data_IF_132391974785
#
_entry.id   IF_132391974785
#
_cell.length_a   1.000
_cell.length_b   1.000
_cell.length_c   1.000
_cell.angle_alpha   90.00
_cell.angle_beta   90.00
_cell.angle_gamma   90.00
#
_symmetry.space_group_name_H-M   'P 1'
#
loop_
_entity.id
_entity.type
_entity.pdbx_description
1 polymer ?
#
# COMPACT_ATOMS: atom_id res chain seq x y z
N UNK A 1 11.33 -8.07 -13.39
CA UNK A 1 12.02 -6.32 -12.86
C UNK A 1 10.65 -5.42 -12.17
N UNK A 2 10.35 -5.67 -10.89
CA UNK A 2 10.80 -6.65 -10.09
C UNK A 2 9.83 -6.74 -8.83
N UNK A 3 9.19 -7.71 -9.04
CA UNK A 3 7.96 -8.01 -7.83
C UNK A 3 8.28 -7.95 -6.37
N UNK A 4 9.51 -7.10 -5.78
CA UNK A 4 10.01 -6.92 -4.68
C UNK A 4 9.72 -5.58 -4.37
N UNK A 5 9.66 -5.94 -2.32
CA UNK A 5 8.89 -4.63 -2.14
C UNK A 5 9.95 -3.41 -1.92
N UNK A 6 9.95 -2.28 -1.96
CA UNK A 6 10.59 -0.88 -2.31
C UNK A 6 11.17 -0.47 -0.91
N UNK A 7 10.75 -1.17 0.27
CA UNK A 7 11.35 -1.12 1.44
C UNK A 7 12.51 -2.13 1.80
N UNK A 8 11.40 -3.08 1.84
CA UNK A 8 12.45 -4.28 2.16
C UNK A 8 12.85 -5.17 1.63
N UNK A 9 13.06 -5.09 0.38
CA UNK A 9 13.20 -6.13 -0.84
C UNK A 9 13.04 -7.10 -1.23
N UNK A 10 11.88 -7.17 0.11
CA UNK A 10 11.15 -9.05 -0.57
C UNK A 10 10.27 -9.02 -1.26
N UNK A 11 9.66 -10.19 -2.10
CA UNK A 11 8.80 -10.41 -2.78
C UNK A 11 7.51 -10.38 -2.36
N UNK A 12 7.08 -9.09 -3.26
CA UNK A 12 5.28 -8.60 -3.25
C UNK A 12 4.46 -10.09 -3.10
N UNK A 13 4.17 -10.24 -2.36
CA UNK A 13 2.73 -11.61 -2.05
C UNK A 13 1.37 -10.74 -1.74
N UNK A 14 1.60 -9.70 -1.02
CA UNK A 14 0.66 -8.97 -0.14
C UNK A 14 0.91 -7.19 -0.55
N UNK A 15 0.63 -6.64 -1.16
CA UNK A 15 0.53 -5.05 -0.94
C UNK A 15 -0.62 -3.91 -0.05
N UNK A 16 -0.12 -3.33 -0.28
CA UNK A 16 -1.11 -2.00 1.12
C UNK A 16 -0.76 -0.66 -0.05
N UNK A 17 -2.03 -0.26 -0.38
CA UNK A 17 -1.96 1.02 -1.00
C UNK A 17 -3.23 2.33 -0.39
N UNK A 18 -3.06 2.98 -0.70
CA UNK A 18 -4.05 4.56 -0.52
C UNK A 18 -4.61 4.75 -1.62
N UNK A 19 -5.24 6.31 -1.67
CA UNK A 19 -6.05 6.48 -2.98
C UNK A 19 -5.22 6.93 -4.23
N UNK A 20 -3.59 6.85 -3.73
CA UNK A 20 -2.63 7.00 -4.87
C UNK A 20 -2.48 6.19 -5.57
N UNK A 21 -2.73 4.83 -4.83
CA UNK A 21 -2.68 3.84 -5.97
C UNK A 21 -1.79 3.09 -6.17
N UNK A 22 -0.10 3.32 -5.69
CA UNK A 22 0.77 2.50 -5.46
C UNK A 22 1.25 1.77 -4.59
N UNK A 23 1.43 0.53 -5.50
CA UNK A 23 1.89 -1.03 -4.56
C UNK A 23 2.94 -1.54 -4.86
N UNK A 24 4.03 -0.61 -4.65
CA UNK A 24 5.55 -1.10 -4.71
C UNK A 24 6.07 -1.41 -3.58
N UNK A 25 5.18 -1.56 -2.10
CA UNK A 25 5.20 -1.79 -0.94
C UNK A 25 4.51 -2.80 -0.45
N UNK A 26 4.84 -4.10 0.42
CA UNK A 26 4.28 -4.76 0.85
C UNK A 26 3.41 -4.69 2.31
N UNK A 27 2.51 -5.43 2.15
CA UNK A 27 1.01 -5.13 3.77
C UNK A 27 2.19 -5.21 4.71
N UNK A 28 3.15 -5.44 5.11
CA UNK A 28 3.92 -5.09 6.15
C UNK A 28 4.62 -4.42 6.70
N UNK A 29 5.43 -3.86 5.39
CA UNK A 29 6.26 -2.53 5.49
C UNK A 29 5.09 -1.22 5.92
N UNK A 30 4.06 -1.10 4.98
CA UNK A 30 2.82 -0.23 5.35
C UNK A 30 2.10 0.04 6.56
N UNK A 31 2.13 -1.58 7.08
CA UNK A 31 1.53 -1.50 8.61
C UNK A 31 2.56 -0.85 9.87
N UNK A 32 3.71 -1.49 9.68
CA UNK A 32 4.85 -0.83 10.16
C UNK A 32 5.14 0.40 10.09
N UNK A 33 5.07 1.25 9.24
CA UNK A 33 5.39 2.58 9.02
C UNK A 33 3.93 3.45 9.96
N UNK A 34 2.45 2.81 9.79
CA UNK A 34 1.49 3.42 10.20
C UNK A 34 1.33 2.57 12.00
N UNK A 35 1.88 1.91 12.14
CA UNK A 35 1.40 1.50 13.48
C UNK A 35 2.29 1.60 14.21
N UNK A 36 3.68 1.62 14.08
CA UNK A 36 4.79 1.86 14.58
C UNK A 36 5.94 3.46 14.49
N UNK A 37 5.50 3.32 13.28
CA UNK A 37 6.54 4.67 12.81
C UNK A 37 5.20 6.14 13.25
N UNK A 38 4.50 6.15 13.08
CA UNK A 38 3.07 6.82 13.00
C UNK A 38 3.00 7.66 11.89
N UNK A 39 3.63 6.75 10.62
CA UNK A 39 3.65 7.51 9.09
C UNK A 39 2.76 7.13 8.96
N UNK A 40 1.61 8.09 7.74
CA UNK A 40 0.36 7.67 7.33
C UNK A 40 0.74 7.86 6.00
N UNK A 41 1.55 8.46 5.41
CA UNK A 41 2.27 8.43 4.26
C UNK A 41 2.65 7.77 3.17
N UNK A 42 2.09 7.94 2.26
CA UNK A 42 2.20 6.75 1.19
C UNK A 42 3.76 6.80 0.72
N UNK A 43 4.83 5.69 0.80
CA UNK A 43 6.33 5.46 1.18
C UNK A 43 6.56 6.28 -0.40
N UNK A 44 6.02 6.04 -1.62
CA UNK A 44 6.49 6.62 -2.85
C UNK A 44 5.84 8.30 -3.07
N UNK A 45 5.02 8.48 -3.06
CA UNK A 45 4.20 10.07 -3.30
C UNK A 45 4.44 10.79 -2.27
N UNK A 46 4.30 10.44 -0.93
CA UNK A 46 4.62 11.26 0.37
C UNK A 46 2.60 11.67 0.50
N UNK A 47 1.78 11.38 -0.28
CA UNK A 47 0.09 11.68 -0.25
C UNK A 47 -0.10 11.13 1.02
N UNK A 48 -0.17 11.93 1.66
CA UNK A 48 -1.28 11.61 3.46
C UNK A 48 -2.44 10.06 2.79
N UNK A 49 -2.57 9.39 3.67
CA UNK A 49 -3.48 8.52 3.36
C UNK A 49 -4.11 7.79 4.81
N UNK A 50 -5.56 7.94 5.45
CA UNK A 50 -5.87 7.97 6.64
C UNK A 50 -6.30 5.95 6.48
N UNK A 51 -6.70 5.38 5.19
CA UNK A 51 -7.58 4.94 5.05
C UNK A 51 -6.53 3.86 3.83
N UNK A 52 -6.21 2.54 4.22
CA UNK A 52 -5.08 1.96 3.27
C UNK A 52 -5.99 1.02 2.79
N UNK A 53 -5.53 0.22 1.83
CA UNK A 53 -6.38 -1.20 1.03
C UNK A 53 -5.42 -2.10 1.13
N UNK A 54 -5.44 -3.53 1.90
CA UNK A 54 -4.41 -4.67 1.49
C UNK A 54 -4.92 -5.46 0.40
N UNK A 55 -3.87 -6.24 -0.21
CA UNK A 55 -4.87 -7.03 -1.74
C UNK A 55 -3.45 -7.53 -1.51
N UNK A 56 -3.97 -9.06 -2.49
CA UNK A 56 -2.97 -10.00 -3.01
C UNK A 56 -2.09 -9.64 -4.08
N UNK A 57 -0.95 -9.67 -4.82
CA UNK A 57 0.09 -8.65 -5.55
C UNK A 57 -0.41 -9.66 -7.21
N UNK A 58 -1.91 -10.29 -7.06
CA UNK A 58 -2.04 -10.89 -8.48
C UNK A 58 -2.22 -9.69 -9.85
N UNK A 59 -1.24 -8.66 -9.84
CA UNK A 59 -1.54 -7.88 -11.11
C UNK A 59 -2.68 -7.62 -11.54
N UNK A 60 -3.29 -7.64 -12.41
CA UNK A 60 -4.64 -7.46 -13.18
C UNK A 60 -6.31 -7.91 -12.74
N UNK A 61 -5.56 -9.75 -12.17
CA UNK A 61 -6.55 -10.19 -11.66
C UNK A 61 -6.95 -9.84 -10.13
N UNK A 62 -6.37 -8.81 -10.18
CA UNK A 62 -7.03 -8.33 -8.96
C UNK A 62 -7.60 -6.45 -8.85
N UNK A 63 -9.18 -6.85 -9.12
CA UNK A 63 -9.88 -5.55 -9.21
C UNK A 63 -9.45 -4.13 -8.02
N UNK A 64 -8.36 -3.07 -8.73
CA UNK A 64 -8.68 -2.38 -7.80
C UNK A 64 -9.74 -1.19 -7.10
N UNK A 65 -9.37 -0.84 -6.30
CA UNK A 65 -10.44 -0.06 -5.31
C UNK A 65 -9.46 1.01 -5.17
N UNK A 66 -10.22 2.04 -6.26
CA UNK A 66 -9.82 3.25 -5.78
C UNK A 66 -10.40 4.51 -5.41
N UNK A 67 -11.87 4.10 -5.58
CA UNK A 67 -12.74 5.27 -4.98
C UNK A 67 -12.88 4.67 -3.00
N UNK A 68 -12.36 5.73 -2.22
CA UNK A 68 -12.00 6.07 -0.94
C UNK A 68 -12.94 6.63 -0.17
N UNK A 69 -14.06 7.40 -1.04
CA UNK A 69 -14.41 8.42 -0.72
C UNK A 69 -15.41 7.84 0.35
N UNK A 70 -16.13 6.78 0.14
CA UNK A 70 -16.66 5.71 1.19
C UNK A 70 -16.17 5.68 2.72
N UNK A 71 -14.83 5.64 2.64
CA UNK A 71 -14.18 5.09 3.95
C UNK A 71 -13.43 6.69 4.30
N UNK A 72 -13.76 7.78 4.13
CA UNK A 72 -13.23 9.30 4.82
C UNK A 72 -14.02 9.09 5.66
N UNK A 73 -14.06 8.97 7.20
CA UNK A 73 -14.29 9.66 7.83
C UNK A 73 -14.06 10.67 8.94
#
# INVERSE_FOLDING_TARGET
MDDSCAVCAEVLEWVAYGACGHREVCSTCVARLRFICDDRRCCICKTESSVVFVTKALGDYTRMINDFSVFAI
#
